data_IF_964854509507
#
_entry.id   IF_964854509507
#
_cell.length_a   1.000
_cell.length_b   1.000
_cell.length_c   1.000
_cell.angle_alpha   90.00
_cell.angle_beta   90.00
_cell.angle_gamma   90.00
#
_symmetry.space_group_name_H-M   'P 1'
#
loop_
_entity.id
_entity.type
_entity.pdbx_description
1 polymer ?
#
# COMPACT_ATOMS: atom_id res chain seq x y z
N UNK A 1 -54.11 34.97 -23.54
CA UNK A 1 -54.51 33.32 -23.48
C UNK A 1 -53.23 33.15 -22.40
N UNK A 2 -54.06 32.66 -21.46
CA UNK A 2 -53.04 31.77 -20.15
C UNK A 2 -52.89 30.88 -19.89
N UNK A 3 -51.48 30.42 -20.28
CA UNK A 3 -51.33 29.02 -20.36
C UNK A 3 -51.26 28.34 -19.19
N UNK A 4 -51.34 26.96 -18.33
CA UNK A 4 -51.44 26.48 -17.12
C UNK A 4 -49.39 25.92 -17.01
N UNK A 5 -49.20 26.14 -16.26
CA UNK A 5 -47.61 25.93 -15.64
C UNK A 5 -47.61 24.13 -15.23
N UNK A 6 -47.73 23.46 -15.62
CA UNK A 6 -47.52 22.32 -14.71
C UNK A 6 -46.17 21.75 -14.37
N UNK A 7 -46.07 22.10 -13.14
CA UNK A 7 -45.21 21.18 -12.40
C UNK A 7 -45.20 19.92 -12.36
N UNK A 8 -44.05 19.22 -12.38
CA UNK A 8 -43.84 17.74 -12.28
C UNK A 8 -42.80 17.93 -10.41
N UNK A 9 -43.47 17.43 -9.73
CA UNK A 9 -42.98 16.90 -8.60
C UNK A 9 -41.38 15.34 -9.00
N UNK A 10 -40.15 15.09 -8.73
CA UNK A 10 -39.45 14.42 -9.14
C UNK A 10 -40.03 13.57 -8.33
N UNK A 11 -40.61 12.25 -7.68
CA UNK A 11 -40.17 11.06 -6.93
C UNK A 11 -38.91 11.13 -6.00
N UNK A 12 -39.19 11.37 -4.44
CA UNK A 12 -38.24 11.89 -3.74
C UNK A 12 -37.79 10.32 -3.03
N UNK A 13 -36.42 9.88 -3.74
CA UNK A 13 -35.77 8.90 -3.89
C UNK A 13 -35.09 8.92 -2.22
N UNK A 14 -35.56 7.67 -1.88
CA UNK A 14 -35.27 7.49 -0.04
C UNK A 14 -33.28 7.21 -0.52
N UNK A 15 -32.71 8.04 -0.04
CA UNK A 15 -31.34 7.18 0.35
C UNK A 15 -30.85 6.85 1.44
N UNK A 16 -30.76 5.35 1.14
CA UNK A 16 -30.60 4.23 2.31
C UNK A 16 -29.11 4.68 2.27
N UNK A 17 -28.82 5.48 2.99
CA UNK A 17 -27.35 5.11 3.89
C UNK A 17 -26.77 4.21 4.22
N UNK A 18 -26.43 3.29 3.29
CA UNK A 18 -25.63 1.67 3.71
C UNK A 18 -24.37 2.54 4.23
N UNK A 19 -24.20 1.72 5.42
CA UNK A 19 -22.70 2.24 6.16
C UNK A 19 -21.79 0.67 5.80
N UNK A 20 -20.96 1.07 4.70
CA UNK A 20 -19.99 0.26 4.15
C UNK A 20 -19.28 0.20 5.62
N UNK A 21 -18.48 -0.46 5.75
CA UNK A 21 -17.35 -0.90 6.67
C UNK A 21 -16.09 -0.21 5.74
N UNK A 22 -15.81 1.35 6.01
CA UNK A 22 -14.60 1.85 5.43
C UNK A 22 -13.30 0.67 6.30
N UNK A 23 -12.87 -0.03 5.18
CA UNK A 23 -11.81 -0.99 5.09
C UNK A 23 -10.61 0.00 5.33
N UNK A 24 -9.99 0.31 6.44
CA UNK A 24 -8.91 0.48 6.35
C UNK A 24 -7.63 -0.08 5.50
N UNK A 25 -6.93 0.94 4.82
CA UNK A 25 -5.87 0.28 4.04
C UNK A 25 -4.85 -0.40 4.24
N UNK A 26 -4.46 -1.73 4.17
CA UNK A 26 -3.66 -2.80 4.82
C UNK A 26 -2.32 -1.84 4.97
N UNK A 27 -1.93 -1.69 6.51
CA UNK A 27 -0.95 -1.32 6.60
C UNK A 27 0.41 -2.00 6.08
N UNK A 28 1.57 -1.35 5.33
CA UNK A 28 2.57 -1.67 4.67
C UNK A 28 3.68 -2.38 6.24
N UNK A 29 3.97 -3.28 6.00
CA UNK A 29 5.16 -3.54 6.96
C UNK A 29 6.13 -2.78 6.20
N UNK A 30 7.11 -1.94 7.09
CA UNK A 30 8.70 -1.49 5.98
C UNK A 30 9.66 -2.88 6.51
N UNK A 31 10.40 -3.05 5.28
CA UNK A 31 11.33 -3.75 4.99
C UNK A 31 10.53 -5.51 4.43
N UNK A 32 9.43 -5.39 4.52
CA UNK A 32 8.76 -6.87 4.05
C UNK A 32 7.82 -6.46 2.67
N UNK A 33 9.46 -6.68 1.86
CA UNK A 33 9.44 -6.45 0.19
C UNK A 33 8.63 -7.81 -0.24
N UNK A 34 8.27 -8.70 -0.13
CA UNK A 34 8.02 -10.16 -0.57
C UNK A 34 6.48 -10.23 0.26
N UNK A 35 6.07 -9.53 1.10
CA UNK A 35 4.40 -9.66 1.48
C UNK A 35 4.33 -10.92 2.39
N UNK A 36 5.46 -11.92 2.85
CA UNK A 36 5.22 -12.88 3.50
C UNK A 36 4.91 -12.40 4.86
N UNK A 37 4.62 -11.60 5.70
CA UNK A 37 3.97 -10.79 7.03
C UNK A 37 5.51 -11.06 8.22
N UNK A 38 6.43 -11.30 7.36
CA UNK A 38 7.90 -10.80 8.24
C UNK A 38 8.85 -10.20 7.80
N UNK A 39 9.98 -9.54 8.66
CA UNK A 39 10.92 -8.83 7.62
C UNK A 39 12.64 -9.71 8.82
N UNK A 40 12.69 -10.16 7.44
CA UNK A 40 14.56 -11.34 7.37
C UNK A 40 14.72 -11.26 6.38
N UNK A 41 15.53 -12.91 6.22
CA UNK A 41 16.36 -12.56 5.28
C UNK A 41 15.81 -12.27 3.89
N UNK A 42 15.01 -13.11 3.75
CA UNK A 42 13.92 -13.79 2.52
C UNK A 42 13.95 -12.44 1.96
N UNK A 43 13.88 -11.15 2.17
CA UNK A 43 13.74 -9.73 2.25
C UNK A 43 14.90 -9.26 1.66
N UNK A 44 16.07 -9.39 2.13
CA UNK A 44 17.27 -9.22 1.54
C UNK A 44 17.43 -9.97 0.51
N UNK A 45 16.87 -11.09 0.42
CA UNK A 45 16.91 -12.12 -0.91
C UNK A 45 16.60 -11.28 -2.10
N UNK A 46 15.47 -11.52 -2.14
CA UNK A 46 13.71 -10.70 -2.88
C UNK A 46 14.81 -9.38 -3.03
N UNK A 47 14.80 -8.42 -2.48
CA UNK A 47 15.30 -6.64 -2.88
C UNK A 47 16.68 -6.99 -3.65
N UNK A 48 17.87 -7.90 -3.28
CA UNK A 48 18.75 -8.38 -4.01
C UNK A 48 18.60 -8.45 -5.43
N UNK A 49 17.50 -9.50 -5.64
CA UNK A 49 16.62 -9.92 -7.23
C UNK A 49 16.13 -8.77 -8.02
N UNK A 50 15.71 -8.18 -7.23
CA UNK A 50 14.81 -6.95 -8.10
C UNK A 50 16.09 -6.08 -8.44
N UNK A 51 16.84 -5.62 -7.42
CA UNK A 51 18.29 -4.53 -7.83
C UNK A 51 19.13 -5.24 -8.97
N UNK A 52 18.78 -6.23 -9.08
CA UNK A 52 19.70 -7.41 -10.59
C UNK A 52 18.85 -7.67 -11.75
N UNK A 53 17.60 -7.02 -11.59
CA UNK A 53 16.43 -7.54 -12.95
C UNK A 53 16.71 -8.76 -12.77
N UNK A 54 16.59 -9.94 -12.08
CA UNK A 54 16.10 -11.15 -11.82
C UNK A 54 15.50 -11.27 -11.08
N UNK A 55 14.12 -10.81 -10.55
CA UNK A 55 13.34 -10.81 -9.59
C UNK A 55 12.35 -9.24 -9.45
N UNK A 56 11.14 -9.31 -8.34
CA UNK A 56 10.14 -8.25 -8.65
C UNK A 56 10.02 -7.94 -7.29
N UNK A 57 9.44 -7.26 -6.58
CA UNK A 57 9.11 -6.32 -4.85
C UNK A 57 7.70 -6.88 -5.70
N UNK A 58 7.08 -7.41 -4.28
CA UNK A 58 6.05 -7.66 -4.33
C UNK A 58 5.03 -6.66 -3.43
N UNK A 59 5.99 -5.61 -2.28
CA UNK A 59 5.53 -4.52 -2.05
C UNK A 59 7.23 -3.48 -2.17
N UNK A 60 6.40 -2.60 -3.25
CA UNK A 60 8.15 -2.10 -3.31
C UNK A 60 7.79 -0.87 -2.57
N UNK A 61 6.71 -0.51 -2.24
CA UNK A 61 6.54 0.58 -0.73
C UNK A 61 7.18 0.08 0.34
N UNK A 62 7.36 -1.13 0.69
CA UNK A 62 8.11 -1.46 1.64
C UNK A 62 9.72 -1.58 1.59
N UNK A 63 10.01 -1.40 0.34
CA UNK A 63 11.15 -1.27 0.10
C UNK A 63 12.24 0.24 -0.20
N UNK A 64 11.57 0.92 -0.02
CA UNK A 64 11.91 2.35 0.10
C UNK A 64 12.00 2.77 1.53
N UNK A 65 13.70 2.73 2.33
CA UNK A 65 13.49 2.70 3.30
C UNK A 65 14.04 4.10 3.61
N UNK A 66 14.83 4.62 3.30
CA UNK A 66 15.36 5.80 2.71
C UNK A 66 14.07 7.34 2.83
N UNK A 67 13.57 6.67 2.15
CA UNK A 67 12.38 7.73 1.73
C UNK A 67 12.63 9.16 0.23
N UNK A 68 13.50 7.98 -0.44
CA UNK A 68 14.06 9.14 -1.29
C UNK A 68 12.86 8.88 -2.95
N UNK A 69 11.80 7.40 -2.57
CA UNK A 69 11.36 7.22 -4.02
C UNK A 69 11.44 6.11 -4.36
N UNK A 70 12.95 6.07 -4.59
CA UNK A 70 12.89 5.00 -5.16
C UNK A 70 13.44 3.51 -4.51
N UNK A 71 13.48 2.29 -5.07
CA UNK A 71 14.33 1.13 -4.19
C UNK A 71 15.72 0.86 -5.12
N UNK A 72 16.52 1.26 -4.15
CA UNK A 72 18.44 1.09 -4.30
C UNK A 72 19.15 0.22 -3.56
N UNK A 73 20.17 0.56 -3.21
CA UNK A 73 21.24 -0.86 -3.04
C UNK A 73 21.56 -0.28 -1.39
N UNK A 74 21.47 1.28 -1.25
CA UNK A 74 21.19 1.81 -0.31
C UNK A 74 19.88 1.32 0.67
N UNK A 75 19.18 1.20 -0.08
CA UNK A 75 17.89 0.73 0.58
C UNK A 75 17.92 -0.62 1.50
N UNK A 76 18.79 -1.38 0.25
CA UNK A 76 19.05 -2.70 0.65
C UNK A 76 20.19 -3.03 1.98
N UNK A 77 21.27 -1.88 2.43
CA UNK A 77 21.26 -1.83 3.44
C UNK A 77 20.84 -1.62 4.52
N UNK A 78 19.94 -0.42 4.56
CA UNK A 78 18.72 0.08 5.79
C UNK A 78 18.48 -1.54 6.02
N UNK A 79 17.42 -2.21 4.93
CA UNK A 79 16.86 -3.45 5.03
C UNK A 79 17.66 -4.36 6.18
N UNK A 80 18.76 -4.40 5.54
CA UNK A 80 19.98 -5.38 6.25
C UNK A 80 20.15 -5.32 7.84
N UNK A 81 20.14 -3.60 8.23
CA UNK A 81 20.17 -2.85 9.49
C UNK A 81 19.20 -3.20 10.31
N UNK A 82 17.92 -3.11 9.74
CA UNK A 82 16.67 -3.20 10.49
C UNK A 82 16.45 -4.70 10.69
N UNK A 83 16.90 -5.44 9.81
CA UNK A 83 16.96 -7.16 10.58
C UNK A 83 17.63 -7.19 11.69
N UNK A 84 18.78 -6.64 11.40
CA UNK A 84 19.79 -7.05 12.89
C UNK A 84 19.28 -5.91 13.95
N UNK A 85 18.28 -5.19 13.71
CA UNK A 85 17.64 -4.58 14.83
C UNK A 85 16.70 -5.41 15.64
N UNK A 86 15.54 -6.08 14.77
CA UNK A 86 14.94 -6.84 15.21
C UNK A 86 15.27 -8.22 15.61
N UNK A 87 15.92 -8.95 15.55
CA UNK A 87 17.12 -10.01 15.97
C UNK A 87 17.65 -9.52 17.26
N UNK A 88 17.63 -8.77 17.78
CA UNK A 88 18.68 -8.12 18.94
C UNK A 88 17.68 -7.52 20.00
N UNK A 89 16.10 -7.33 19.22
CA UNK A 89 15.26 -6.71 20.66
C UNK A 89 14.11 -7.49 21.03
#
# INVERSE_FOLDING_TARGET
TTKPVTTTEAPVTDAVTTTQPVTEPPVTQKGDVNKDGKVNAADLVTMQKFLLGAGELKESSAGDLDSDGAVTAFDLVFLRRLILFVING
#
